data_IF_011846064839
#
_entry.id   IF_011846064839
#
_cell.length_a   1.000
_cell.length_b   1.000
_cell.length_c   1.000
_cell.angle_alpha   90.00
_cell.angle_beta   90.00
_cell.angle_gamma   90.00
#
_symmetry.space_group_name_H-M   'P 1'
#
loop_
_entity.id
_entity.type
_entity.pdbx_description
1 polymer ?
#
# COMPACT_ATOMS: atom_id res chain seq x y z
N UNK A 1 23.86 -4.97 7.72
CA UNK A 1 22.11 -5.16 6.74
C UNK A 1 22.32 -6.73 8.10
N UNK A 2 20.51 -7.03 8.06
CA UNK A 2 20.24 -8.84 7.91
C UNK A 2 19.00 -8.57 8.18
N UNK A 3 18.17 -9.71 8.41
CA UNK A 3 16.68 -9.76 8.45
C UNK A 3 16.27 -10.54 9.87
N UNK A 4 15.03 -9.95 10.22
CA UNK A 4 14.90 -10.49 11.21
C UNK A 4 13.31 -11.38 11.42
N UNK A 5 13.64 -12.54 11.84
CA UNK A 5 12.70 -13.55 11.54
C UNK A 5 11.80 -13.99 12.97
N UNK A 6 12.87 -13.85 13.44
CA UNK A 6 11.86 -14.01 15.21
C UNK A 6 11.93 -13.18 16.16
N UNK A 7 10.87 -12.91 17.30
CA UNK A 7 11.01 -12.14 18.66
C UNK A 7 12.64 -12.47 19.37
N UNK A 8 12.88 -11.57 19.86
CA UNK A 8 13.95 -11.92 21.22
C UNK A 8 13.49 -13.24 21.82
N UNK A 9 14.07 -13.43 22.70
CA UNK A 9 14.07 -14.67 23.79
C UNK A 9 13.67 -13.74 24.75
N UNK A 10 11.70 -14.62 25.59
CA UNK A 10 11.32 -14.15 26.08
C UNK A 10 11.04 -15.16 27.40
N UNK A 11 10.62 -15.06 28.42
CA UNK A 11 10.15 -16.32 29.51
C UNK A 11 8.82 -16.16 29.57
N UNK A 12 8.61 -17.58 29.29
CA UNK A 12 7.25 -18.24 29.19
C UNK A 12 6.63 -18.37 30.51
N UNK A 13 7.65 -18.50 31.42
CA UNK A 13 7.00 -18.73 32.90
C UNK A 13 7.96 -18.26 33.44
N UNK A 14 7.44 -16.69 33.99
CA UNK A 14 8.38 -16.15 34.66
C UNK A 14 8.27 -16.45 36.83
N UNK A 15 7.45 -17.04 37.08
CA UNK A 15 6.88 -17.54 38.25
C UNK A 15 7.76 -18.77 38.58
N UNK A 16 8.41 -19.28 37.71
CA UNK A 16 9.80 -20.66 37.75
C UNK A 16 11.19 -19.96 38.49
N UNK A 17 11.57 -21.05 39.14
CA UNK A 17 12.86 -20.66 39.05
C UNK A 17 13.78 -21.22 38.00
N UNK A 18 13.18 -22.04 37.39
CA UNK A 18 14.14 -21.78 36.02
C UNK A 18 13.38 -21.08 34.61
N UNK A 19 14.13 -20.31 34.35
CA UNK A 19 13.77 -19.41 32.88
C UNK A 19 13.22 -20.93 31.67
N UNK A 20 12.34 -20.52 31.50
CA UNK A 20 11.67 -21.16 29.71
C UNK A 20 11.65 -20.06 29.17
N UNK A 21 13.31 -20.30 28.54
CA UNK A 21 13.14 -18.96 27.25
C UNK A 21 12.83 -19.39 25.47
N UNK A 22 11.87 -18.55 25.10
CA UNK A 22 11.61 -19.39 23.97
C UNK A 22 11.40 -18.26 22.78
N UNK A 23 11.84 -18.04 21.95
CA UNK A 23 11.81 -17.20 20.14
C UNK A 23 10.13 -17.25 19.60
N UNK A 24 9.55 -16.56 19.18
CA UNK A 24 8.51 -16.98 18.01
C UNK A 24 8.85 -16.31 17.18
N UNK A 25 8.27 -16.79 15.67
CA UNK A 25 8.25 -16.38 14.83
C UNK A 25 7.66 -14.76 14.49
N UNK A 26 8.27 -13.79 13.69
CA UNK A 26 7.73 -12.64 13.63
C UNK A 26 6.41 -12.14 13.39
N UNK A 27 5.68 -13.60 12.40
CA UNK A 27 4.23 -12.97 12.07
C UNK A 27 3.60 -13.37 13.38
N UNK A 28 4.09 -14.38 14.08
CA UNK A 28 3.33 -14.94 15.25
C UNK A 28 3.21 -14.00 15.93
N UNK A 29 4.71 -13.43 16.65
CA UNK A 29 4.75 -12.64 17.57
C UNK A 29 3.72 -10.85 17.30
N UNK A 30 3.77 -10.43 16.21
CA UNK A 30 2.87 -9.68 15.45
C UNK A 30 1.54 -9.59 15.62
N UNK A 31 0.95 -11.09 15.87
CA UNK A 31 -0.07 -11.91 15.39
C UNK A 31 -0.64 -11.71 14.70
N UNK A 32 -0.51 -11.52 13.49
CA UNK A 32 -0.75 -12.18 12.20
C UNK A 32 -0.43 -13.51 11.47
N UNK A 33 -0.93 -14.17 12.36
CA UNK A 33 -0.69 -15.51 11.25
C UNK A 33 -1.99 -16.01 10.86
N UNK A 34 -2.29 -15.52 9.74
CA UNK A 34 -3.61 -15.00 8.10
C UNK A 34 -2.92 -15.77 7.09
N UNK A 35 -3.50 -15.81 6.54
CA UNK A 35 -2.68 -16.24 4.91
C UNK A 35 -2.27 -15.56 4.10
N UNK A 36 -1.76 -15.82 3.42
CA UNK A 36 -0.56 -15.37 2.41
C UNK A 36 -0.50 -13.89 1.39
N UNK A 37 -2.31 -13.92 1.15
CA UNK A 37 -3.05 -12.83 0.38
C UNK A 37 -2.99 -11.68 1.15
N UNK A 38 -2.85 -11.17 2.15
CA UNK A 38 -2.76 -10.11 3.13
C UNK A 38 -1.61 -9.41 3.19
N UNK A 39 -1.54 -8.41 2.82
CA UNK A 39 0.06 -7.24 3.33
C UNK A 39 -0.05 -6.45 4.72
N UNK A 40 1.25 -6.09 5.32
CA UNK A 40 1.53 -5.77 6.68
C UNK A 40 1.86 -4.55 5.99
N UNK A 41 1.51 -3.10 6.64
CA UNK A 41 1.86 -1.57 6.96
C UNK A 41 2.52 -1.31 8.26
N UNK A 42 3.63 -0.67 7.97
CA UNK A 42 4.01 -0.15 9.28
C UNK A 42 5.06 1.36 8.88
N UNK A 43 5.26 1.78 10.18
CA UNK A 43 6.14 2.80 9.62
C UNK A 43 7.54 2.84 10.39
N UNK A 44 8.32 2.98 9.79
CA UNK A 44 9.77 3.52 10.92
C UNK A 44 9.36 5.14 11.01
N UNK A 45 9.66 4.89 12.67
CA UNK A 45 9.64 5.91 13.54
C UNK A 45 10.72 6.68 13.01
N UNK A 46 12.25 6.50 13.05
CA UNK A 46 13.27 7.61 12.48
C UNK A 46 12.73 8.40 11.62
N UNK A 47 13.08 7.78 10.58
CA UNK A 47 12.69 8.26 8.71
C UNK A 47 10.92 8.67 8.40
N UNK A 48 10.04 8.38 9.16
CA UNK A 48 9.00 8.51 9.06
C UNK A 48 8.33 7.89 7.92
N UNK A 49 9.12 7.01 6.98
CA UNK A 49 8.78 6.15 5.87
C UNK A 49 7.65 4.86 6.35
N UNK A 50 6.72 5.10 5.84
CA UNK A 50 5.49 3.18 5.52
C UNK A 50 6.36 2.77 4.83
N UNK A 51 6.44 1.49 4.69
CA UNK A 51 6.75 0.49 4.07
C UNK A 51 5.65 -0.40 3.86
N UNK A 52 5.42 -1.38 3.12
CA UNK A 52 4.39 -1.99 2.74
C UNK A 52 5.32 -3.81 2.47
N UNK A 53 4.65 -4.96 3.19
CA UNK A 53 5.60 -6.11 2.78
C UNK A 53 4.29 -7.53 2.73
N UNK A 54 4.68 -7.94 1.95
CA UNK A 54 3.49 -9.42 2.12
C UNK A 54 3.77 -10.03 3.48
N UNK A 55 2.49 -10.72 3.73
CA UNK A 55 2.58 -11.52 5.10
C UNK A 55 3.56 -12.68 4.94
N UNK A 56 3.39 -13.60 3.56
CA UNK A 56 4.54 -14.08 2.98
C UNK A 56 5.52 -13.73 3.11
N UNK A 57 6.55 -12.39 2.15
CA UNK A 57 7.99 -12.12 2.58
C UNK A 57 7.78 -12.19 3.79
N UNK A 58 7.26 -11.67 5.10
CA UNK A 58 7.59 -11.54 6.23
C UNK A 58 7.70 -12.85 7.27
N UNK A 59 6.63 -13.74 7.10
CA UNK A 59 7.02 -15.31 7.28
C UNK A 59 8.29 -15.73 6.53
N UNK A 60 8.61 -16.11 5.47
CA UNK A 60 10.01 -16.64 4.47
C UNK A 60 11.14 -16.14 5.18
N UNK A 61 11.61 -14.60 4.72
CA UNK A 61 12.69 -14.16 4.80
C UNK A 61 12.36 -12.91 6.28
N UNK A 62 11.44 -12.71 7.05
CA UNK A 62 11.62 -11.56 8.05
C UNK A 62 11.06 -10.10 7.81
N UNK A 63 11.69 -8.97 8.15
CA UNK A 63 11.97 -7.52 7.87
C UNK A 63 13.49 -7.81 7.66
N UNK A 64 13.54 -6.93 6.78
CA UNK A 64 14.71 -6.63 6.44
C UNK A 64 15.41 -5.12 7.45
N UNK A 65 16.45 -5.45 7.84
CA UNK A 65 17.36 -4.25 8.51
C UNK A 65 18.44 -3.71 7.91
N UNK A 66 18.78 -2.78 8.35
CA UNK A 66 19.99 -2.40 7.62
C UNK A 66 20.08 -1.09 8.86
N UNK A 67 21.48 -1.27 9.67
CA UNK A 67 21.73 -0.33 10.71
C UNK A 67 23.59 0.15 9.95
N UNK A 68 23.86 1.43 10.51
CA UNK A 68 24.79 1.29 10.35
C UNK A 68 25.63 2.02 11.68
N UNK A 69 26.56 2.05 11.96
CA UNK A 69 26.87 2.78 13.68
C UNK A 69 26.23 3.52 14.28
N UNK A 70 25.80 3.28 15.45
CA UNK A 70 24.94 3.99 16.02
C UNK A 70 23.75 4.68 15.95
N UNK A 71 22.67 3.35 14.55
CA UNK A 71 21.95 3.56 14.38
C UNK A 71 20.33 2.81 15.16
N UNK A 72 19.44 3.48 15.28
CA UNK A 72 18.32 2.40 15.41
C UNK A 72 17.32 2.56 14.58
N UNK A 73 16.56 1.64 14.16
CA UNK A 73 15.18 1.53 13.54
C UNK A 73 14.18 1.08 14.47
N UNK A 74 13.12 1.80 14.60
CA UNK A 74 11.90 1.17 15.37
C UNK A 74 10.64 1.48 14.70
N UNK A 75 10.09 -0.13 14.04
CA UNK A 75 9.42 -0.21 13.52
C UNK A 75 7.39 -0.17 14.35
N UNK A 76 6.72 1.12 13.67
CA UNK A 76 5.34 1.01 14.75
C UNK A 76 4.08 0.43 14.23
N UNK A 77 3.19 0.78 14.51
CA UNK A 77 1.79 1.41 13.76
C UNK A 77 1.42 -0.23 12.73
N UNK A 78 1.99 -1.69 12.89
CA UNK A 78 1.63 -2.72 11.99
C UNK A 78 0.05 -2.63 11.84
N UNK A 79 0.27 -3.10 10.55
CA UNK A 79 -1.68 -2.95 10.14
C UNK A 79 -1.60 -4.20 8.83
N UNK A 80 -2.74 -4.63 9.00
CA UNK A 80 -2.98 -6.12 8.25
C UNK A 80 -3.92 -5.36 7.10
N UNK A 81 -3.92 -5.64 6.11
CA UNK A 81 -4.44 -5.15 5.21
C UNK A 81 -4.58 -6.15 3.81
N UNK A 82 -5.88 -5.92 2.90
CA UNK A 82 -5.98 -6.88 1.88
C UNK A 82 -6.26 -5.89 0.79
N UNK A 83 -6.54 -6.97 -0.51
CA UNK A 83 -6.84 -5.98 -1.73
C UNK A 83 -8.33 -6.14 -1.96
N UNK A 84 -8.95 -4.90 -2.22
CA UNK A 84 -10.17 -4.56 -2.55
C UNK A 84 -10.21 -4.11 -4.04
N UNK A 85 -11.84 -3.73 -4.19
CA UNK A 85 -11.67 -2.78 -5.35
C UNK A 85 -11.41 -1.39 -4.98
N UNK A 86 -11.29 -0.88 -4.09
CA UNK A 86 -11.14 0.15 -3.60
C UNK A 86 -9.86 0.62 -4.00
N UNK A 87 -8.64 -0.16 -3.38
CA UNK A 87 -7.47 -0.04 -2.62
C UNK A 87 -6.68 -1.21 -3.46
N UNK A 88 -6.21 -1.55 -4.64
CA UNK A 88 -5.23 -2.57 -5.20
C UNK A 88 -4.02 -2.57 -4.38
N UNK A 89 -3.51 -3.43 -2.94
CA UNK A 89 -2.51 -3.22 -2.44
C UNK A 89 -1.27 -4.17 -3.09
N UNK A 90 -1.41 -4.81 -3.90
CA UNK A 90 -1.04 -5.35 -4.83
C UNK A 90 0.16 -4.87 -5.56
N UNK A 91 -0.73 -3.60 -6.42
CA UNK A 91 -0.19 -2.65 -7.38
C UNK A 91 0.98 -1.75 -6.96
N UNK A 92 0.08 -1.33 -5.38
CA UNK A 92 1.00 -0.43 -4.53
C UNK A 92 2.84 -0.98 -3.89
N UNK A 93 2.56 -2.09 -3.70
CA UNK A 93 3.44 -3.11 -3.24
C UNK A 93 4.51 -3.27 -4.44
N UNK A 94 4.07 -3.78 -6.15
CA UNK A 94 5.16 -3.98 -6.91
C UNK A 94 5.67 -2.66 -7.19
N UNK A 95 5.25 -1.25 -7.08
CA UNK A 95 4.99 -0.17 -7.43
C UNK A 95 6.35 0.70 -6.54
N UNK A 96 6.49 0.17 -4.81
CA UNK A 96 7.25 0.35 -4.06
C UNK A 96 8.37 -0.90 -4.09
N UNK A 97 8.15 -1.88 -4.35
CA UNK A 97 9.07 -2.46 -4.62
C UNK A 97 9.95 -2.56 -3.27
N UNK A 98 10.00 -2.96 -2.26
CA UNK A 98 10.26 -2.84 -0.70
C UNK A 98 11.17 -1.39 -0.58
N UNK A 99 10.51 -0.08 -1.26
CA UNK A 99 10.97 1.27 -0.48
C UNK A 99 10.00 1.55 0.32
N UNK A 100 10.55 2.22 1.18
CA UNK A 100 9.59 3.23 1.92
C UNK A 100 8.84 4.76 1.10
N UNK A 101 7.81 4.91 1.74
CA UNK A 101 7.01 6.00 1.20
C UNK A 101 6.53 6.93 2.35
N UNK A 102 6.80 8.64 2.45
CA UNK A 102 5.86 9.21 3.16
C UNK A 102 4.76 9.17 3.77
N UNK A 103 3.93 9.26 2.74
CA UNK A 103 2.41 8.59 2.90
C UNK A 103 1.73 7.86 1.00
N UNK A 104 1.18 7.38 1.57
CA UNK A 104 -0.26 6.39 1.18
C UNK A 104 -1.23 7.50 0.25
N UNK A 105 -1.50 8.36 0.75
CA UNK A 105 -2.60 9.46 0.26
C UNK A 105 -2.38 9.90 -1.44
N UNK A 106 -1.01 10.17 -2.09
CA UNK A 106 -0.71 10.21 -3.21
C UNK A 106 -1.15 8.98 -4.07
N UNK A 107 -0.42 8.01 -3.44
CA UNK A 107 -0.76 6.41 -4.09
C UNK A 107 -2.37 6.17 -4.71
N UNK A 108 -2.80 6.48 -3.17
CA UNK A 108 -4.54 5.92 -3.71
C UNK A 108 -5.18 6.91 -4.33
N UNK A 109 -5.01 8.42 -4.39
CA UNK A 109 -5.30 9.48 -5.76
C UNK A 109 -4.93 8.94 -6.81
N UNK A 110 -3.57 8.61 -7.53
CA UNK A 110 -3.49 8.18 -8.47
C UNK A 110 -3.98 7.32 -9.39
N UNK A 111 -4.40 6.07 -8.69
CA UNK A 111 -4.77 5.03 -8.45
C UNK A 111 -6.46 5.23 -9.07
N UNK A 112 -7.26 5.78 -8.01
CA UNK A 112 -8.20 6.49 -8.34
C UNK A 112 -8.86 7.34 -9.38
N UNK A 113 -7.73 8.40 -9.98
CA UNK A 113 -7.73 9.16 -10.99
C UNK A 113 -7.20 8.45 -12.44
N UNK A 114 -6.80 6.80 -12.06
CA UNK A 114 -5.61 6.08 -13.31
C UNK A 114 -6.86 6.14 -14.70
N UNK A 115 -8.55 5.84 -14.16
CA UNK A 115 -9.47 5.62 -15.51
C UNK A 115 -9.60 6.39 -16.24
N UNK A 116 -9.92 7.84 -15.30
CA UNK A 116 -9.71 9.23 -15.77
C UNK A 116 -8.52 9.66 -16.74
N UNK A 117 -7.53 9.60 -15.88
CA UNK A 117 -6.05 9.67 -16.44
C UNK A 117 -5.96 8.87 -18.22
N UNK A 118 -6.28 7.63 -18.21
CA UNK A 118 -6.26 6.71 -19.30
C UNK A 118 -7.25 6.97 -20.37
N UNK A 119 -8.81 7.57 -20.05
CA UNK A 119 -9.47 7.87 -21.39
C UNK A 119 -8.95 9.43 -21.64
N UNK A 120 -8.21 10.50 -20.79
CA UNK A 120 -8.15 11.72 -21.51
C UNK A 120 -6.47 11.23 -21.91
N UNK A 121 -5.72 10.33 -21.88
CA UNK A 121 -4.48 10.18 -22.59
C UNK A 121 -5.31 9.50 -23.87
N UNK A 122 -5.87 9.06 -23.75
CA UNK A 122 -6.13 8.28 -25.32
C UNK A 122 -6.57 9.46 -25.85
N UNK A 123 -7.97 10.11 -25.65
CA UNK A 123 -8.32 11.35 -26.07
C UNK A 123 -7.64 12.18 -26.73
N UNK A 124 -6.25 12.68 -26.43
CA UNK A 124 -5.19 13.56 -26.14
C UNK A 124 -4.26 13.11 -27.59
N UNK A 125 -4.42 11.79 -27.39
CA UNK A 125 -3.41 11.11 -28.75
C UNK A 125 -4.30 11.23 -30.02
N UNK A 126 -5.77 11.19 -30.48
CA UNK A 126 -6.48 11.51 -31.24
C UNK A 126 -6.44 12.52 -32.01
N UNK A 127 -5.94 13.83 -30.85
CA UNK A 127 -5.72 15.13 -31.40
C UNK A 127 -4.53 15.49 -31.66
N UNK A 128 -3.02 14.88 -31.14
CA UNK A 128 -1.93 14.97 -31.43
C UNK A 128 -1.55 14.41 -32.84
N UNK A 129 -2.42 13.41 -33.45
CA UNK A 129 -1.65 12.77 -34.60
C UNK A 129 -1.92 13.51 -35.07
N UNK A 130 -0.48 13.77 -36.16
CA UNK A 130 -0.55 14.81 -37.43
C UNK A 130 -1.45 14.15 -38.68
N UNK A 131 -2.18 15.12 -38.99
CA UNK A 131 -3.44 14.53 -40.27
C UNK A 131 -4.34 15.35 -40.33
N UNK A 132 -5.63 15.22 -39.27
CA UNK A 132 -7.05 15.53 -39.83
C UNK A 132 -7.27 15.69 -37.93
N UNK A 133 -7.78 16.89 -37.83
CA UNK A 133 -8.77 16.46 -36.52
C UNK A 133 -9.88 15.69 -36.50
N UNK A 134 -9.92 14.71 -35.91
CA UNK A 134 -11.36 13.93 -36.03
C UNK A 134 -12.87 14.85 -35.82
N UNK A 135 -13.74 14.60 -36.63
CA UNK A 135 -14.89 15.31 -36.66
C UNK A 135 -15.50 15.28 -35.15
N UNK A 136 -16.53 16.58 -35.35
CA UNK A 136 -17.31 16.49 -34.09
C UNK A 136 -17.86 15.35 -32.78
N UNK A 137 -18.48 14.65 -34.26
CA UNK A 137 -18.81 13.36 -34.00
C UNK A 137 -18.15 12.39 -32.73
N UNK A 138 -17.42 12.07 -33.89
CA UNK A 138 -15.74 10.94 -33.02
C UNK A 138 -15.56 11.74 -31.79
N UNK A 139 -15.25 12.99 -32.12
CA UNK A 139 -14.47 13.77 -30.91
C UNK A 139 -15.66 13.85 -29.61
N UNK A 140 -16.92 13.48 -29.64
CA UNK A 140 -17.74 13.64 -28.88
C UNK A 140 -18.29 12.49 -28.47
N UNK A 141 -18.14 11.31 -28.88
CA UNK A 141 -18.31 10.19 -28.54
C UNK A 141 -17.07 9.33 -27.45
N UNK A 142 -15.46 9.88 -27.88
CA UNK A 142 -14.55 9.97 -27.30
C UNK A 142 -14.40 10.96 -25.86
N UNK A 143 -15.22 11.99 -26.05
CA UNK A 143 -15.46 12.58 -24.74
C UNK A 143 -16.21 11.96 -24.18
N UNK A 144 -17.49 11.62 -24.17
CA UNK A 144 -18.92 11.33 -23.39
C UNK A 144 -18.47 9.91 -22.24
N UNK A 145 -17.55 9.18 -22.55
CA UNK A 145 -17.15 8.37 -21.57
C UNK A 145 -15.80 8.61 -20.13
N UNK A 146 -14.99 9.93 -21.04
CA UNK A 146 -14.67 10.78 -19.85
C UNK A 146 -14.60 11.91 -19.49
N UNK A 147 -16.12 12.09 -19.05
CA UNK A 147 -17.24 13.38 -18.89
C UNK A 147 -18.42 12.28 -17.56
N UNK A 148 -18.40 10.73 -18.16
CA UNK A 148 -19.04 9.97 -17.53
C UNK A 148 -18.51 9.54 -16.43
N UNK A 149 -16.63 9.30 -16.52
CA UNK A 149 -15.60 8.71 -15.52
C UNK A 149 -15.77 10.09 -14.22
N UNK A 150 -15.60 10.97 -14.88
CA UNK A 150 -15.41 12.26 -14.13
C UNK A 150 -16.81 12.75 -12.97
N UNK A 151 -17.90 12.48 -13.56
CA UNK A 151 -19.17 12.67 -12.97
C UNK A 151 -19.78 11.35 -11.67
N UNK A 152 -18.64 10.33 -12.05
CA UNK A 152 -18.83 8.88 -11.28
C UNK A 152 -17.79 9.66 -10.12
N UNK A 153 -16.79 9.97 -10.31
CA UNK A 153 -16.13 10.12 -8.97
C UNK A 153 -15.99 11.45 -8.90
N UNK A 154 -16.65 11.98 -8.96
CA UNK A 154 -17.54 13.36 -8.48
C UNK A 154 -18.52 13.12 -7.17
N UNK A 155 -19.72 11.85 -7.59
CA UNK A 155 -20.49 11.71 -6.59
C UNK A 155 -19.80 10.59 -5.43
N UNK A 156 -18.83 10.25 -5.95
CA UNK A 156 -18.01 9.26 -5.08
C UNK A 156 -17.30 10.09 -3.77
N UNK A 157 -16.97 11.31 -4.54
CA UNK A 157 -16.09 12.33 -3.37
C UNK A 157 -17.39 12.89 -2.40
N UNK A 158 -18.65 13.09 -2.94
CA UNK A 158 -19.60 13.70 -2.25
C UNK A 158 -20.24 12.81 -1.18
N UNK A 159 -20.30 11.11 -1.55
CA UNK A 159 -20.51 10.04 -0.58
C UNK A 159 -19.29 10.12 0.59
N UNK A 160 -18.20 10.45 0.22
CA UNK A 160 -17.83 10.02 1.44
C UNK A 160 -17.12 11.33 2.12
N UNK A 161 -17.62 12.60 1.82
CA UNK A 161 -17.86 13.75 2.40
C UNK A 161 -19.18 13.56 3.55
N UNK A 162 -20.04 13.68 2.84
CA UNK A 162 -21.19 13.22 4.16
C UNK A 162 -21.32 11.67 4.70
N UNK A 163 -19.86 10.85 4.44
CA UNK A 163 -20.01 9.48 5.79
C UNK A 163 -19.04 10.09 6.38
N UNK A 164 -18.10 11.30 6.62
CA UNK A 164 -17.41 11.77 7.64
C UNK A 164 -18.00 12.53 8.86
N UNK A 165 -19.24 13.33 8.72
CA UNK A 165 -20.51 13.79 9.71
C UNK A 165 -21.23 12.56 10.49
N UNK A 166 -20.44 11.62 11.13
CA UNK A 166 -21.15 10.93 12.06
C UNK A 166 -19.89 10.71 13.30
#
# INVERSE_FOLDING_TARGET
AGWIKTSTLFNTDPASDHPNLVSEDLIIALSFDVENSYYVIFQEQVSKLWYIRTVEEIRNQGLFMELSGYESQIYLGFQLVSDSEAIPWWNIHQDLNGRGINDFAPLFRRIELEPVHRLFCNMMNLIIEPGTLPDSKTLFMKFAPLLEAMLEMENISLMIEDSQDF
#
